data_IF_434331103974
#
_entry.id   IF_434331103974
#
_cell.length_a   1.000
_cell.length_b   1.000
_cell.length_c   1.000
_cell.angle_alpha   90.00
_cell.angle_beta   90.00
_cell.angle_gamma   90.00
#
_symmetry.space_group_name_H-M   'P 1'
#
loop_
_entity.id
_entity.type
_entity.pdbx_description
1 polymer ?
#
# COMPACT_ATOMS: atom_id res chain seq x y z
N UNK A 1 14.09 -5.05 19.99
CA UNK A 1 12.92 -5.45 19.46
C UNK A 1 11.97 -5.04 20.50
N UNK A 2 11.05 -4.61 20.82
CA UNK A 2 10.14 -5.02 21.91
C UNK A 2 9.55 -6.37 21.78
N UNK A 3 8.75 -7.19 22.79
CA UNK A 3 8.39 -8.31 22.56
C UNK A 3 7.13 -8.41 21.67
N UNK A 4 6.19 -7.40 22.74
CA UNK A 4 5.16 -6.76 21.91
C UNK A 4 4.99 -7.07 20.50
N UNK A 5 6.18 -6.06 20.09
CA UNK A 5 5.59 -6.03 18.70
C UNK A 5 6.34 -7.64 17.57
N UNK A 6 6.82 -8.26 18.48
CA UNK A 6 7.22 -9.35 18.06
C UNK A 6 5.83 -10.15 18.12
N UNK A 7 5.26 -10.34 18.76
CA UNK A 7 4.35 -11.16 19.03
C UNK A 7 3.13 -10.39 17.94
N UNK A 8 2.76 -9.39 17.81
CA UNK A 8 1.61 -8.72 16.87
C UNK A 8 2.07 -8.73 15.70
N UNK A 9 3.30 -8.72 14.86
CA UNK A 9 3.99 -9.34 13.97
C UNK A 9 3.50 -10.54 13.54
N UNK A 10 3.88 -11.58 14.41
CA UNK A 10 3.22 -13.10 14.38
C UNK A 10 1.74 -13.27 14.09
N UNK A 11 0.94 -12.28 14.97
CA UNK A 11 -0.49 -12.84 14.52
C UNK A 11 -1.02 -11.77 13.57
N UNK A 12 -0.43 -10.50 13.08
CA UNK A 12 -0.45 -10.45 11.67
C UNK A 12 -0.54 -11.65 10.61
N UNK A 13 0.95 -11.73 10.81
CA UNK A 13 0.86 -13.26 9.60
C UNK A 13 0.32 -14.13 10.01
N UNK A 14 -0.42 -14.61 10.48
CA UNK A 14 -1.41 -15.26 10.67
C UNK A 14 -2.96 -15.24 10.17
N UNK A 15 -2.53 -13.85 9.97
CA UNK A 15 -3.81 -13.43 8.55
C UNK A 15 -4.25 -12.88 7.96
N UNK A 16 -3.04 -12.67 7.26
CA UNK A 16 -2.04 -11.80 6.31
C UNK A 16 -0.89 -11.71 5.81
N UNK A 17 -0.48 -11.33 4.67
CA UNK A 17 0.75 -10.90 4.25
C UNK A 17 1.53 -9.88 5.04
N UNK A 18 2.69 -9.63 5.16
CA UNK A 18 3.57 -8.96 6.05
C UNK A 18 4.76 -8.79 5.34
N UNK A 19 4.93 -7.52 4.79
CA UNK A 19 6.33 -6.69 3.74
C UNK A 19 6.86 -5.59 4.75
N UNK A 20 8.63 -5.72 4.59
CA UNK A 20 9.17 -4.91 5.26
C UNK A 20 10.12 -3.80 3.83
N UNK A 21 9.58 -2.65 4.00
CA UNK A 21 9.86 -1.77 2.68
C UNK A 21 11.25 -0.89 3.49
N UNK A 22 12.00 -0.89 3.27
CA UNK A 22 12.85 0.30 3.76
C UNK A 22 14.47 0.83 3.09
N UNK A 23 13.85 2.25 3.11
CA UNK A 23 15.17 2.87 2.74
C UNK A 23 16.94 3.36 2.98
N UNK A 24 17.94 2.92 2.32
CA UNK A 24 19.12 3.01 2.88
C UNK A 24 20.00 2.10 2.39
N UNK A 25 21.32 2.24 3.32
CA UNK A 25 22.11 1.71 2.02
C UNK A 25 22.25 -0.02 2.95
N UNK A 26 22.54 -0.82 1.63
CA UNK A 26 22.24 -2.49 1.94
C UNK A 26 22.99 -2.70 2.94
N UNK A 27 24.32 -2.23 3.23
CA UNK A 27 24.68 -3.54 4.33
C UNK A 27 24.10 -2.97 5.62
N UNK A 28 24.11 -1.56 5.67
CA UNK A 28 23.38 -1.31 7.15
C UNK A 28 22.02 -1.80 7.79
N UNK A 29 21.72 -1.63 6.62
CA UNK A 29 19.55 -2.35 6.49
C UNK A 29 19.59 -3.66 7.16
N UNK A 30 20.52 -4.78 5.97
CA UNK A 30 20.77 -5.78 6.40
C UNK A 30 21.09 -6.66 7.72
N UNK A 31 22.46 -5.09 8.57
CA UNK A 31 22.68 -5.07 9.43
C UNK A 31 21.74 -5.76 10.76
N UNK A 32 20.89 -4.82 9.96
CA UNK A 32 19.67 -4.29 11.23
C UNK A 32 18.65 -5.52 11.27
N UNK A 33 18.19 -5.92 10.04
CA UNK A 33 17.22 -6.80 10.16
C UNK A 33 17.76 -8.29 10.76
N UNK A 34 19.52 -8.38 10.49
CA UNK A 34 19.42 -9.69 11.14
C UNK A 34 19.84 -9.32 12.24
N UNK A 35 20.36 -8.30 13.03
CA UNK A 35 20.56 -7.75 14.45
C UNK A 35 19.20 -8.34 15.11
N UNK A 36 18.34 -7.39 14.81
CA UNK A 36 16.98 -7.76 15.44
C UNK A 36 15.77 -8.98 15.18
N UNK A 37 16.59 -9.58 14.20
CA UNK A 37 15.87 -11.12 13.64
C UNK A 37 14.71 -10.96 12.91
N UNK A 38 14.87 -10.23 11.96
CA UNK A 38 13.91 -9.96 11.75
C UNK A 38 12.94 -10.66 9.96
N UNK A 39 13.74 -11.28 10.04
CA UNK A 39 13.75 -12.53 8.63
C UNK A 39 12.54 -12.99 8.89
N UNK A 40 12.69 -14.00 10.20
CA UNK A 40 11.27 -14.91 10.44
C UNK A 40 9.91 -13.98 10.47
N UNK A 41 10.28 -12.51 10.41
CA UNK A 41 8.57 -11.72 10.74
C UNK A 41 8.27 -11.47 9.82
N UNK A 42 8.49 -11.05 8.63
CA UNK A 42 8.20 -10.89 7.24
C UNK A 42 8.16 -11.70 6.40
N UNK A 43 7.38 -11.79 5.74
CA UNK A 43 7.28 -11.98 4.23
C UNK A 43 8.19 -12.31 3.22
N UNK A 44 8.10 -10.87 2.89
CA UNK A 44 9.03 -9.96 2.13
C UNK A 44 9.98 -8.79 3.19
N UNK A 45 11.02 -8.93 2.36
CA UNK A 45 11.91 -7.58 2.83
C UNK A 45 12.28 -6.98 1.42
N UNK A 46 12.12 -5.69 1.54
CA UNK A 46 13.12 -4.67 0.37
C UNK A 46 13.72 -4.12 1.34
N UNK A 47 14.85 -3.73 0.45
CA UNK A 47 15.96 -2.73 1.06
C UNK A 47 16.44 -2.13 -0.22
N UNK A 48 16.02 -0.33 -0.18
CA UNK A 48 16.10 0.04 -1.58
C UNK A 48 17.99 0.16 -1.96
N UNK A 49 18.77 0.12 -0.94
CA UNK A 49 19.91 -0.23 -1.42
C UNK A 49 20.38 -1.49 -2.06
N UNK A 50 19.31 -1.94 -2.02
CA UNK A 50 19.91 -3.26 -3.31
C UNK A 50 19.32 -3.18 -4.58
N UNK A 51 18.12 -1.79 -4.63
CA UNK A 51 17.34 -1.60 -5.50
C UNK A 51 17.76 -0.29 -6.43
N UNK A 52 17.13 -0.10 -7.89
CA UNK A 52 17.44 0.96 -8.36
C UNK A 52 16.45 2.40 -8.00
N UNK A 53 15.65 1.76 -6.90
CA UNK A 53 14.31 2.93 -6.61
C UNK A 53 14.47 2.79 -5.18
N UNK A 54 13.96 3.89 -4.33
CA UNK A 54 13.29 3.99 -3.45
C UNK A 54 12.37 4.52 -2.87
N UNK A 55 11.54 4.44 -1.81
CA UNK A 55 10.41 5.07 -1.24
C UNK A 55 10.87 7.20 -1.72
N UNK A 56 9.95 7.54 -2.03
CA UNK A 56 8.25 7.42 -2.92
C UNK A 56 7.95 6.91 -4.15
N UNK A 57 9.14 6.84 -4.56
CA UNK A 57 9.10 5.68 -5.72
C UNK A 57 7.85 4.55 -5.70
N UNK A 58 6.69 4.81 -6.78
CA UNK A 58 5.66 3.62 -7.34
C UNK A 58 6.26 1.99 -6.60
N UNK A 59 7.74 2.22 -7.82
CA UNK A 59 8.24 0.73 -8.06
C UNK A 59 8.53 -0.21 -6.93
N UNK A 60 9.21 0.68 -5.54
CA UNK A 60 9.59 -0.11 -4.52
C UNK A 60 8.16 -1.07 -3.76
N UNK A 61 7.07 -0.30 -4.07
CA UNK A 61 5.70 -0.98 -3.23
C UNK A 61 5.36 -2.23 -4.09
N UNK A 62 5.64 -1.33 -5.58
CA UNK A 62 4.38 -2.68 -6.56
C UNK A 62 6.14 -3.82 -6.44
N UNK A 63 7.13 -3.38 -6.32
CA UNK A 63 8.02 -5.14 -6.69
C UNK A 63 7.26 -5.70 -5.34
N UNK A 64 7.50 -4.84 -3.70
CA UNK A 64 6.50 -5.58 -2.58
C UNK A 64 5.82 -6.36 -3.15
N UNK A 65 4.84 -5.65 -3.59
CA UNK A 65 3.23 -6.51 -3.89
C UNK A 65 2.97 -7.64 -4.84
N UNK A 66 3.69 -7.65 -5.51
CA UNK A 66 4.66 -8.44 -6.76
C UNK A 66 5.25 -9.83 -6.28
N UNK A 67 6.16 -9.82 -5.15
CA UNK A 67 6.87 -10.42 -4.50
C UNK A 67 5.86 -11.10 -3.57
N UNK A 68 4.89 -10.78 -3.03
CA UNK A 68 3.83 -11.39 -2.40
C UNK A 68 2.46 -11.62 -3.18
N UNK A 69 2.84 -11.66 -4.18
CA UNK A 69 1.66 -11.95 -5.34
C UNK A 69 -0.04 -11.06 -5.06
N UNK A 70 0.71 -10.15 -4.56
CA UNK A 70 -1.19 -8.91 -4.47
C UNK A 70 -1.47 -7.87 -5.63
N UNK A 71 -2.18 -7.57 -5.04
CA UNK A 71 -2.81 -6.28 -5.57
C UNK A 71 -2.46 -4.99 -4.73
N UNK A 72 -1.84 -3.87 -5.41
CA UNK A 72 -1.25 -2.56 -4.55
C UNK A 72 -2.61 -2.35 -3.61
N UNK A 73 -4.07 -1.97 -4.68
CA UNK A 73 -4.92 -1.71 -3.89
C UNK A 73 -5.82 -2.35 -2.83
N UNK A 74 -5.01 -3.81 -2.77
CA UNK A 74 -5.84 -4.84 -1.86
C UNK A 74 -4.84 -4.55 -0.25
N UNK A 75 -3.37 -3.46 -0.70
CA UNK A 75 -2.49 -3.32 0.58
C UNK A 75 -2.90 -2.24 1.20
N UNK A 76 -2.21 -2.13 2.44
CA UNK A 76 -2.16 -1.29 3.49
C UNK A 76 -0.55 -0.92 3.41
N UNK A 77 -0.17 0.66 3.47
CA UNK A 77 1.07 0.99 3.78
C UNK A 77 0.80 1.47 5.13
N UNK A 78 2.05 1.37 5.91
CA UNK A 78 2.62 1.56 7.25
C UNK A 78 3.28 2.42 7.80
N UNK A 79 3.38 3.76 8.01
CA UNK A 79 5.03 4.23 8.38
C UNK A 79 4.86 5.47 8.93
N UNK A 80 6.01 5.67 9.24
CA UNK A 80 6.31 7.57 9.80
C UNK A 80 6.50 8.61 9.47
N UNK A 81 6.99 8.24 8.02
CA UNK A 81 7.20 9.50 7.41
C UNK A 81 6.32 9.34 6.12
N UNK A 82 5.69 10.83 6.30
CA UNK A 82 4.98 11.50 5.39
C UNK A 82 5.07 10.98 3.81
N UNK A 83 6.50 11.96 3.69
CA UNK A 83 7.08 11.96 2.13
C UNK A 83 7.59 10.94 1.87
N UNK A 84 8.17 9.61 2.27
CA UNK A 84 8.39 8.76 1.82
C UNK A 84 7.07 7.88 1.80
N UNK A 85 6.93 7.01 3.16
CA UNK A 85 6.13 5.50 2.94
C UNK A 85 4.54 6.32 3.08
N UNK A 86 3.95 7.64 3.33
CA UNK A 86 2.87 7.85 2.80
C UNK A 86 2.07 8.61 1.53
N UNK A 87 3.12 9.36 1.48
CA UNK A 87 3.21 9.57 -0.14
C UNK A 87 3.73 8.33 -1.20
N UNK A 88 4.70 7.46 -0.68
CA UNK A 88 5.07 6.24 -1.73
C UNK A 88 3.81 5.08 -1.17
N UNK A 89 3.10 5.60 -0.85
CA UNK A 89 1.35 4.40 -0.50
C UNK A 89 0.86 5.01 -1.72
N UNK A 90 0.40 6.33 -1.56
CA UNK A 90 -0.51 7.11 -2.54
C UNK A 90 0.13 6.90 -3.84
N UNK A 91 1.47 6.82 -4.03
CA UNK A 91 1.85 7.11 -5.47
C UNK A 91 1.88 5.76 -6.06
N UNK A 92 1.86 4.81 -5.14
CA UNK A 92 2.08 3.34 -5.40
C UNK A 92 -0.19 2.90 -5.54
N UNK A 93 -1.12 3.58 -5.40
CA UNK A 93 -2.36 3.65 -5.01
C UNK A 93 -2.53 2.49 -4.48
N UNK A 94 -2.45 2.15 -3.16
CA UNK A 94 -2.49 1.34 -1.85
C UNK A 94 -3.33 1.59 -1.44
N UNK A 95 -4.13 0.43 -1.12
CA UNK A 95 -5.46 0.59 -0.25
C UNK A 95 -6.10 1.22 0.44
N UNK A 96 -4.69 1.82 1.19
CA UNK A 96 -4.86 2.59 2.10
C UNK A 96 -3.64 2.89 2.86
N UNK A 97 -3.78 4.19 3.43
CA UNK A 97 -2.13 4.87 3.88
C UNK A 97 -2.16 4.50 5.72
N UNK A 98 -1.77 4.33 6.19
CA UNK A 98 -1.36 4.67 7.79
C UNK A 98 0.09 5.79 8.58
N UNK A 99 -0.51 6.43 8.81
CA UNK A 99 0.64 7.10 9.42
C UNK A 99 1.33 7.28 10.88
N UNK A 100 2.61 6.94 11.22
CA UNK A 100 2.41 6.70 12.57
C UNK A 100 3.60 8.20 12.81
N UNK A 101 3.20 9.15 13.59
CA UNK A 101 3.61 10.47 13.99
C UNK A 101 4.32 10.47 14.56
N UNK A 102 6.14 10.85 14.17
CA UNK A 102 7.20 10.58 15.30
C UNK A 102 6.80 11.72 16.22
N UNK A 103 7.43 11.54 17.36
CA UNK A 103 7.48 13.13 18.31
C UNK A 103 6.05 13.58 18.04
N UNK A 104 5.15 13.28 18.40
CA UNK A 104 3.50 13.70 18.20
C UNK A 104 3.67 14.89 16.97
N UNK A 105 4.69 14.71 15.67
CA UNK A 105 4.42 15.82 14.24
C UNK A 105 2.89 15.95 14.43
N UNK A 106 2.84 17.15 14.12
CA UNK A 106 1.11 16.95 13.38
C UNK A 106 1.27 17.52 11.76
N UNK A 107 -0.11 16.85 11.40
CA UNK A 107 0.03 17.17 9.78
C UNK A 107 0.43 18.91 9.51
N UNK A 108 0.91 19.56 8.31
CA UNK A 108 0.88 21.09 8.27
C UNK A 108 0.18 21.00 6.72
N UNK A 109 -0.30 21.96 6.26
CA UNK A 109 -0.36 22.74 4.49
C UNK A 109 0.30 22.29 3.89
N UNK A 110 -0.03 21.23 2.86
CA UNK A 110 1.05 20.77 1.56
C UNK A 110 1.47 19.21 2.36
N UNK A 111 1.15 18.70 3.48
CA UNK A 111 1.92 17.21 3.54
C UNK A 111 1.03 16.73 3.19
N UNK A 112 1.65 14.93 3.05
CA UNK A 112 0.98 14.35 2.14
C UNK A 112 -0.18 13.58 3.26
N UNK A 113 -1.69 13.17 2.42
CA UNK A 113 -2.87 13.46 3.42
C UNK A 113 -3.15 11.79 3.52
N UNK A 114 -2.69 11.07 4.85
CA UNK A 114 -3.15 9.23 5.31
C UNK A 114 -4.29 9.70 5.27
N UNK A 115 -5.10 7.77 4.82
CA UNK A 115 -6.24 7.86 5.43
C UNK A 115 -6.05 7.24 6.57
N UNK A 116 -5.29 7.25 7.52
CA UNK A 116 -5.49 7.15 8.93
C UNK A 116 -4.18 7.65 9.68
N UNK A 117 -4.43 7.87 10.96
CA UNK A 117 -3.29 8.74 11.96
C UNK A 117 -3.47 7.72 13.54
N UNK A 118 -2.53 6.76 13.33
CA UNK A 118 -2.38 6.67 15.23
C UNK A 118 -1.20 6.48 15.94
N UNK A 119 -1.17 6.72 16.82
CA UNK A 119 -0.38 7.02 17.57
C UNK A 119 1.13 6.13 17.75
N UNK A 120 0.57 4.71 17.72
CA UNK A 120 1.44 3.82 17.71
C UNK A 120 1.25 2.36 17.62
N UNK A 121 1.88 1.72 16.71
CA UNK A 121 1.98 0.40 16.14
C UNK A 121 0.91 -0.62 16.69
N UNK A 122 0.62 -0.55 18.64
CA UNK A 122 0.08 -1.65 19.22
C UNK A 122 -1.56 -1.50 18.80
N UNK A 123 -2.18 -0.59 18.11
CA UNK A 123 -3.06 0.01 17.69
C UNK A 123 -4.06 -0.32 16.93
N UNK A 124 -2.85 -1.27 15.76
CA UNK A 124 -3.30 -2.20 14.52
C UNK A 124 -4.14 -3.33 14.92
N UNK A 125 -3.63 -3.89 16.17
CA UNK A 125 -4.42 -5.22 16.08
C UNK A 125 -6.28 -4.71 16.39
N UNK A 126 -6.38 -3.60 17.30
CA UNK A 126 -7.62 -3.09 17.28
C UNK A 126 -8.17 -2.91 15.87
N UNK A 127 -7.51 -1.93 14.49
CA UNK A 127 -8.14 -1.71 14.02
C UNK A 127 -7.88 -2.22 12.56
N UNK A 128 -7.42 -3.79 12.43
CA UNK A 128 -7.68 -4.38 11.60
C UNK A 128 -9.23 -4.69 10.87
N UNK A 129 -10.04 -5.04 11.73
CA UNK A 129 -11.36 -5.14 10.86
C UNK A 129 -11.93 -3.85 10.47
N UNK A 130 -11.42 -3.00 10.92
CA UNK A 130 -12.17 -1.87 9.86
C UNK A 130 -11.15 -1.27 9.02
N UNK A 131 -9.91 -1.53 8.52
CA UNK A 131 -9.24 -1.66 7.79
C UNK A 131 -9.82 -2.11 6.36
N UNK A 132 -10.03 -3.18 6.67
CA UNK A 132 -10.51 -4.13 5.87
C UNK A 132 -11.69 -3.53 5.02
N UNK A 133 -12.94 -3.30 6.22
CA UNK A 133 -13.92 -2.34 5.01
C UNK A 133 -13.52 -1.33 4.96
N UNK A 134 -12.57 -0.42 5.10
CA UNK A 134 -12.18 0.77 4.14
C UNK A 134 -11.35 0.10 3.12
N UNK A 135 -11.00 -0.50 2.82
CA UNK A 135 -10.22 -1.27 1.76
C UNK A 135 -11.65 -1.56 0.63
N UNK A 136 -12.43 -2.55 0.81
CA UNK A 136 -13.88 -3.08 0.55
C UNK A 136 -14.57 -1.88 0.13
N UNK A 137 -14.77 -1.07 0.84
CA UNK A 137 -15.74 1.03 0.33
C UNK A 137 -15.10 1.46 -0.78
N UNK A 138 -13.79 1.11 -0.68
CA UNK A 138 -13.15 2.24 -1.87
C UNK A 138 -12.79 1.42 -2.48
N UNK A 139 -13.04 0.31 -3.08
CA UNK A 139 -12.83 -0.74 -4.11
C UNK A 139 -14.14 -1.48 -4.51
N UNK A 140 -15.53 -0.84 -4.12
CA UNK A 140 -17.26 -0.85 -4.07
C UNK A 140 -16.95 0.33 -5.05
N UNK A 141 -16.95 1.51 -4.11
CA UNK A 141 -17.28 2.57 -5.16
C UNK A 141 -16.48 3.27 -6.66
N UNK A 142 -15.27 2.39 -6.28
CA UNK A 142 -14.26 2.47 -7.75
C UNK A 142 -15.09 1.40 -9.02
N UNK A 143 -15.83 0.43 -8.55
CA UNK A 143 -16.15 0.03 -9.48
C UNK A 143 -17.99 0.47 -9.85
N UNK A 144 -18.25 1.67 -9.65
CA UNK A 144 -19.65 2.45 -9.82
C UNK A 144 -19.05 3.55 -11.17
N UNK A 145 -17.67 3.61 -11.67
CA UNK A 145 -17.38 4.56 -12.92
C UNK A 145 -17.05 4.24 -13.85
N UNK A 146 -17.41 2.77 -14.33
CA UNK A 146 -16.90 2.01 -15.18
C UNK A 146 -18.38 1.50 -16.29
N UNK A 147 -19.39 1.79 -16.34
CA UNK A 147 -20.66 1.76 -16.97
C UNK A 147 -21.30 2.63 -17.21
N UNK A 148 -21.23 3.72 -18.29
CA UNK A 148 -21.88 4.40 -19.34
C UNK A 148 -21.12 4.87 -20.39
N UNK A 149 -20.66 4.05 -21.11
CA UNK A 149 -20.84 4.93 -22.58
C UNK A 149 -21.32 3.76 -23.40
N UNK A 150 -22.23 3.32 -23.44
CA UNK A 150 -22.99 2.88 -24.41
C UNK A 150 -24.53 3.12 -24.92
N UNK A 151 -24.73 3.35 -25.88
CA UNK A 151 -25.92 3.60 -26.64
C UNK A 151 -26.28 5.22 -26.25
N UNK A 152 -25.89 5.66 -27.46
CA UNK A 152 -27.16 6.22 -27.92
C UNK A 152 -26.63 6.81 -29.49
N UNK A 153 -27.62 6.41 -31.00
CA UNK A 153 -28.86 6.05 -31.46
C UNK A 153 -28.73 5.64 -32.82
N UNK A 154 -29.29 4.72 -33.44
CA UNK A 154 -30.08 4.15 -34.84
C UNK A 154 -30.43 5.07 -35.55
N UNK A 155 -30.17 5.68 -36.66
CA UNK A 155 -31.34 5.49 -37.44
C UNK A 155 -31.10 5.81 -39.31
N UNK A 156 -31.20 5.03 -39.97
CA UNK A 156 -31.55 5.04 -41.03
C UNK A 156 -31.07 6.05 -42.52
N UNK A 157 -30.29 5.53 -43.40
CA UNK A 157 -30.90 5.51 -44.74
C UNK A 157 -30.09 4.96 -45.87
N UNK A 158 -31.36 3.88 -46.29
CA UNK A 158 -30.70 3.09 -47.18
C UNK A 158 -30.60 3.69 -48.84
N UNK A 159 -29.39 3.13 -49.60
CA UNK A 159 -29.53 2.76 -51.02
C UNK A 159 -28.23 3.01 -51.49
N UNK A 160 -28.20 1.84 -52.58
CA UNK A 160 -28.35 1.47 -53.05
C UNK A 160 -27.15 0.63 -53.87
N UNK A 161 -28.08 -0.88 -54.86
CA UNK A 161 -27.99 -1.19 -56.03
C UNK A 161 -26.26 -1.70 -56.53
N UNK A 162 -26.16 -3.10 -56.96
CA UNK A 162 -25.63 -3.40 -58.34
C UNK A 162 -24.15 -3.12 -58.39
N UNK A 163 -23.31 -4.36 -58.66
CA UNK A 163 -23.25 -5.05 -59.21
C UNK A 163 -21.64 -4.78 -59.94
N UNK A 164 -21.36 -6.18 -60.18
CA UNK A 164 -19.84 -6.48 -60.66
C UNK A 164 -18.58 -6.69 -59.54
#
# INVERSE_FOLDING_TARGET
>A
MPQEIKRLLKSLREKCLVGLITNGPSAGQWEKVDRLNLKPLFDVILVSGDLPWEKPQKRIFQEACDMLGVVPSQTIMIGDKLETDIQGGINARVGATIWIPPNNRTLNVGDPTPDMIIKNVTELKALIPHIKNLIKEKNGSNRGVCERMSLDAEDCNSNGSDGS
#
